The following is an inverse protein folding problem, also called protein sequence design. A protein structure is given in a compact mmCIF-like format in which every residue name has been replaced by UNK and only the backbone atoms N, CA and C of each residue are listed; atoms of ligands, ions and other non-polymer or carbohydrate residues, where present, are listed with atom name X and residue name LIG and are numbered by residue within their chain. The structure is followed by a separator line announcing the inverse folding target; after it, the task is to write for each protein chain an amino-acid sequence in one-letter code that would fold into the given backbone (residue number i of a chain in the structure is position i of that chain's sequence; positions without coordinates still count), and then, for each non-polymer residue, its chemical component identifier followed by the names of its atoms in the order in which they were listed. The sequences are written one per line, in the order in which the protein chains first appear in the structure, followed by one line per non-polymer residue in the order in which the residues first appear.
data_IF_789033551142
#
_entry.id   IF_789033551142
#
_cell.length_a   1.000
_cell.length_b   1.000
_cell.length_c   1.000
_cell.angle_alpha   90.00
_cell.angle_beta   90.00
_cell.angle_gamma   90.00
#
_symmetry.space_group_name_H-M   'P 1'
#
loop_
_entity.id
_entity.type
_entity.pdbx_description
1 polymer ?
#
# COMPACT_ATOMS: atom_id res chain seq x y z
N UNK A 1 18.20 4.84 -41.41
CA UNK A 1 18.35 3.58 -40.12
C UNK A 1 19.85 4.03 -39.55
N UNK A 2 20.56 3.89 -38.37
CA UNK A 2 21.65 4.00 -37.74
C UNK A 2 21.93 2.89 -36.92
N UNK A 3 22.47 2.24 -37.41
CA UNK A 3 23.24 0.99 -36.33
C UNK A 3 24.51 1.62 -35.32
N UNK A 4 24.04 1.47 -34.11
CA UNK A 4 25.34 1.79 -33.85
C UNK A 4 26.19 0.48 -33.08
N UNK A 5 27.11 0.21 -33.65
CA UNK A 5 27.90 -1.22 -33.10
C UNK A 5 28.80 -0.77 -31.61
N UNK A 6 28.43 -1.30 -30.35
CA UNK A 6 29.10 -0.96 -29.40
C UNK A 6 30.64 -2.49 -29.11
N UNK A 7 31.60 -1.78 -29.80
CA UNK A 7 32.68 -2.70 -29.70
C UNK A 7 33.30 -3.53 -27.98
N UNK A 8 33.33 -4.84 -27.93
CA UNK A 8 34.40 -5.73 -27.31
C UNK A 8 35.53 -5.70 -27.07
N UNK A 9 36.07 -4.53 -26.45
CA UNK A 9 37.53 -4.72 -26.19
C UNK A 9 37.80 -6.05 -25.26
N UNK A 10 38.63 -7.01 -25.52
CA UNK A 10 39.13 -8.11 -24.73
C UNK A 10 40.38 -7.56 -23.88
N UNK A 11 41.32 -7.49 -22.88
CA UNK A 11 41.93 -7.48 -22.21
C UNK A 11 42.50 -8.59 -21.88
N UNK A 12 43.39 -9.07 -21.50
CA UNK A 12 44.23 -10.42 -21.21
C UNK A 12 44.57 -10.80 -19.74
N UNK A 13 44.36 -11.58 -18.60
CA UNK A 13 44.49 -11.95 -17.37
C UNK A 13 45.96 -12.11 -17.06
N UNK A 14 45.87 -11.76 -15.98
CA UNK A 14 46.86 -11.97 -14.73
C UNK A 14 46.64 -12.36 -13.73
N UNK A 15 46.94 -13.43 -13.20
CA UNK A 15 46.70 -14.49 -11.91
C UNK A 15 47.56 -14.31 -10.73
N UNK A 16 47.05 -13.63 -9.30
CA UNK A 16 47.92 -13.51 -8.25
C UNK A 16 47.86 -14.64 -7.39
N UNK A 17 48.74 -15.26 -6.89
CA UNK A 17 48.70 -16.41 -5.89
C UNK A 17 47.93 -16.11 -4.19
N UNK A 18 47.34 -17.08 -4.12
CA UNK A 18 46.67 -17.49 -3.41
C UNK A 18 47.41 -18.18 -1.50
N UNK A 19 47.03 -16.56 -0.87
CA UNK A 19 47.56 -17.05 0.76
C UNK A 19 47.06 -18.39 1.34
N UNK A 20 47.82 -19.13 1.83
CA UNK A 20 47.78 -20.44 2.87
C UNK A 20 46.80 -19.94 4.12
N UNK A 21 45.79 -20.51 4.50
CA UNK A 21 44.84 -20.33 5.70
C UNK A 21 45.91 -19.90 6.78
N UNK A 22 44.48 -19.46 7.45
CA UNK A 22 44.08 -19.14 9.33
C UNK A 22 43.62 -20.48 9.91
N UNK A 23 43.49 -20.93 10.81
CA UNK A 23 43.30 -21.84 11.10
C UNK A 23 41.50 -21.15 12.15
N UNK A 24 40.64 -22.15 11.80
CA UNK A 24 39.35 -21.09 11.79
C UNK A 24 39.05 -21.99 13.67
N UNK A 25 38.94 -21.43 14.50
CA UNK A 25 38.38 -21.53 15.57
C UNK A 25 37.00 -21.86 15.97
N UNK A 26 36.11 -22.71 16.55
CA UNK A 26 35.13 -22.91 16.59
C UNK A 26 34.54 -22.07 17.36
N UNK A 27 33.53 -20.85 17.16
CA UNK A 27 32.46 -20.11 17.84
C UNK A 27 31.40 -20.80 17.81
N UNK A 28 31.19 -21.73 18.88
CA UNK A 28 30.32 -21.85 19.72
C UNK A 28 29.60 -20.60 20.36
N UNK A 29 28.80 -19.99 19.82
CA UNK A 29 27.55 -19.32 20.47
C UNK A 29 26.25 -19.10 19.90
N UNK A 30 25.67 -20.18 20.90
CA UNK A 30 23.74 -20.27 20.65
C UNK A 30 23.25 -19.02 21.37
N UNK A 31 22.74 -18.17 20.47
CA UNK A 31 22.01 -17.14 20.58
C UNK A 31 20.84 -17.47 20.56
N UNK A 32 19.80 -18.00 21.61
CA UNK A 32 18.55 -17.98 21.73
C UNK A 32 17.75 -16.94 20.82
N UNK A 33 17.49 -17.40 19.80
CA UNK A 33 16.29 -16.29 18.90
C UNK A 33 15.10 -16.19 19.87
N UNK A 34 15.22 -15.15 21.01
CA UNK A 34 13.81 -14.80 21.45
C UNK A 34 12.61 -14.74 20.77
N UNK A 35 11.21 -15.23 20.82
CA UNK A 35 10.64 -15.44 20.49
C UNK A 35 9.63 -14.34 20.24
N UNK A 36 10.27 -12.80 20.32
CA UNK A 36 9.73 -11.30 21.00
C UNK A 36 10.07 -10.41 20.34
N UNK A 37 10.20 -10.64 18.60
CA UNK A 37 10.65 -9.53 17.62
C UNK A 37 9.43 -9.71 16.49
N UNK A 38 8.87 -9.96 16.51
CA UNK A 38 7.93 -10.16 14.90
C UNK A 38 7.43 -8.64 14.76
N UNK A 39 8.55 -8.57 13.10
CA UNK A 39 7.36 -6.87 12.82
C UNK A 39 6.38 -7.63 12.31
N UNK A 40 5.48 -6.33 12.43
CA UNK A 40 3.71 -6.71 12.08
C UNK A 40 3.13 -5.47 11.12
N UNK A 41 2.98 -6.02 9.91
CA UNK A 41 2.04 -4.77 8.96
C UNK A 41 0.95 -4.83 8.68
N UNK A 42 0.00 -3.49 9.26
CA UNK A 42 -1.25 -3.50 9.18
C UNK A 42 -1.75 -2.49 7.63
N UNK A 43 -2.43 -2.68 6.91
CA UNK A 43 -2.62 -2.10 6.28
C UNK A 43 -4.22 -1.62 6.78
N UNK A 44 -4.71 -0.08 7.02
CA UNK A 44 -5.82 0.47 7.01
C UNK A 44 -6.45 1.12 5.32
N UNK A 45 -7.33 0.00 5.08
CA UNK A 45 -8.22 0.32 3.66
C UNK A 45 -9.63 0.90 4.09
N UNK A 46 -9.62 1.32 2.94
CA UNK A 46 -11.06 2.24 2.74
C UNK A 46 -11.28 3.08 1.61
N UNK A 47 -12.28 3.32 1.67
CA UNK A 47 -13.25 4.53 0.17
C UNK A 47 -12.22 6.27 0.61
N UNK A 48 -12.12 6.99 -0.11
CA UNK A 48 -11.92 8.13 -0.30
C UNK A 48 -13.00 8.71 1.07
N UNK A 49 -12.23 9.29 1.68
CA UNK A 49 -12.79 10.16 3.23
C UNK A 49 -13.37 9.14 4.00
N UNK A 50 -12.91 7.73 4.27
CA UNK A 50 -13.61 7.12 4.94
C UNK A 50 -12.90 6.92 6.65
N UNK A 51 -11.99 8.10 6.83
CA UNK A 51 -11.15 8.27 7.97
C UNK A 51 -10.36 7.65 8.38
N UNK A 52 -9.37 6.99 7.23
CA UNK A 52 -8.40 6.11 7.83
C UNK A 52 -7.48 7.32 8.30
N UNK A 53 -6.90 8.42 7.90
CA UNK A 53 -6.09 8.99 8.35
C UNK A 53 -5.89 9.31 9.82
N UNK A 54 -7.65 9.01 10.11
CA UNK A 54 -7.96 9.30 11.83
C UNK A 54 -7.77 8.49 12.89
N UNK A 55 -7.76 7.25 12.01
CA UNK A 55 -7.93 5.75 12.39
C UNK A 55 -6.29 5.54 12.86
N UNK A 56 -5.51 6.13 11.87
CA UNK A 56 -3.90 6.20 12.12
C UNK A 56 -3.16 7.22 12.76
N UNK A 57 -4.07 8.05 13.12
CA UNK A 57 -3.43 9.44 14.33
C UNK A 57 -4.27 8.84 15.60
N UNK A 58 -5.16 8.08 15.76
CA UNK A 58 -5.49 7.75 16.63
C UNK A 58 -4.49 6.44 17.44
N UNK A 59 -4.21 5.57 16.89
CA UNK A 59 -3.21 4.67 16.86
C UNK A 59 -1.62 5.30 16.80
N UNK A 60 -1.03 5.94 16.33
CA UNK A 60 0.24 6.96 16.35
C UNK A 60 0.65 7.47 17.52
N UNK A 61 -0.72 7.50 18.86
CA UNK A 61 -0.58 7.97 20.13
C UNK A 61 0.22 6.94 20.96
N UNK A 62 0.43 5.52 20.12
CA UNK A 62 1.36 4.46 20.98
C UNK A 62 2.58 4.24 20.67
N UNK A 63 3.55 4.47 21.36
CA UNK A 63 5.09 4.08 21.21
C UNK A 63 5.54 3.09 20.65
N UNK A 64 4.85 1.83 20.02
CA UNK A 64 5.33 0.64 19.73
C UNK A 64 4.52 0.58 18.21
N UNK A 65 3.87 1.91 17.73
CA UNK A 65 3.39 2.15 16.27
C UNK A 65 4.04 2.74 15.77
N UNK A 66 4.76 2.47 14.53
CA UNK A 66 5.28 3.81 12.93
C UNK A 66 3.94 3.52 12.47
N UNK A 67 3.92 4.73 11.99
CA UNK A 67 2.16 4.97 10.97
C UNK A 67 2.55 5.75 9.87
N UNK A 68 2.80 4.78 8.77
CA UNK A 68 2.97 5.44 7.15
C UNK A 68 1.82 6.32 6.47
N UNK A 69 1.32 7.50 6.26
CA UNK A 69 0.60 7.73 5.67
C UNK A 69 0.15 7.77 3.84
N UNK A 70 -0.80 7.73 3.64
CA UNK A 70 -0.68 8.51 1.96
C UNK A 70 0.59 9.39 1.68
N UNK A 71 1.34 9.11 0.84
CA UNK A 71 2.32 10.44 0.47
C UNK A 71 1.54 11.25 -0.69
N UNK A 72 0.70 11.74 -0.60
CA UNK A 72 -0.57 12.36 -1.45
C UNK A 72 -0.03 14.14 -1.39
N UNK A 73 1.43 14.46 -0.30
CA UNK A 73 2.07 15.76 -0.86
C UNK A 73 2.59 15.23 -1.74
N UNK A 74 3.65 14.35 -1.64
CA UNK A 74 4.47 14.14 -2.90
C UNK A 74 3.52 14.00 -4.58
N UNK A 75 2.50 13.35 -4.06
CA UNK A 75 1.41 12.85 -5.27
C UNK A 75 1.19 14.78 -6.01
N UNK A 76 0.97 15.25 -4.64
CA UNK A 76 0.70 16.68 -5.32
C UNK A 76 1.59 18.04 -6.02
N UNK A 77 2.36 17.49 -5.78
CA UNK A 77 4.03 18.11 -5.97
C UNK A 77 5.34 16.98 -6.37
N UNK A 78 5.46 16.91 -7.92
CA UNK A 78 6.08 15.87 -8.23
C UNK A 78 7.28 17.20 -9.36
N UNK A 79 7.98 17.58 -8.40
CA UNK A 79 9.13 19.02 -8.70
C UNK A 79 8.10 19.66 -9.46
N UNK A 80 7.06 20.39 -9.28
CA UNK A 80 6.19 21.48 -9.74
C UNK A 80 4.64 21.01 -10.35
N UNK A 81 4.69 19.60 -10.59
CA UNK A 81 3.24 19.08 -11.16
C UNK A 81 2.47 18.46 -10.04
N UNK A 82 1.23 18.77 -9.94
CA UNK A 82 0.06 18.37 -9.15
C UNK A 82 -0.35 17.19 -9.66
N UNK A 83 0.26 15.71 -10.19
CA UNK A 83 0.07 14.63 -11.42
C UNK A 83 -1.55 14.24 -10.85
N UNK A 84 -1.68 14.53 -9.31
CA UNK A 84 -3.10 14.26 -8.39
C UNK A 84 -3.84 14.79 -9.15
N UNK A 85 -3.85 15.77 -9.27
CA UNK A 85 -4.66 17.12 -10.14
C UNK A 85 -5.16 17.06 -11.19
N UNK A 86 -3.92 16.88 -12.00
CA UNK A 86 -4.20 16.31 -13.78
C UNK A 86 -5.02 14.86 -13.51
N UNK A 87 -5.14 13.90 -12.71
CA UNK A 87 -5.85 12.85 -13.20
C UNK A 87 -7.27 13.03 -13.17
N UNK A 88 -7.22 13.70 -11.55
CA UNK A 88 -8.79 13.95 -11.62
C UNK A 88 -9.76 15.10 -13.22
N UNK A 89 -8.57 15.50 -13.73
CA UNK A 89 -9.34 16.52 -14.30
C UNK A 89 -9.28 15.67 -16.02
N UNK A 90 -8.36 14.97 -16.01
CA UNK A 90 -8.21 14.00 -17.06
C UNK A 90 -7.45 12.72 -16.71
N UNK A 91 -8.58 11.90 -16.28
CA UNK A 91 -8.07 10.83 -16.10
C UNK A 91 -7.78 9.55 -17.38
N UNK A 92 -8.35 9.52 -18.51
CA UNK A 92 -7.64 8.80 -19.30
C UNK A 92 -5.99 9.22 -19.84
N UNK A 93 -5.80 10.56 -19.86
CA UNK A 93 -4.74 11.31 -19.98
C UNK A 93 -3.61 10.85 -19.27
N UNK A 94 -3.94 10.93 -17.98
CA UNK A 94 -3.17 10.56 -16.45
C UNK A 94 -3.38 9.63 -15.66
N UNK A 95 -4.26 8.89 -16.25
CA UNK A 95 -4.30 7.88 -15.00
C UNK A 95 -3.28 7.12 -15.13
N UNK A 96 -2.56 6.63 -16.52
CA UNK A 96 -1.21 5.50 -16.23
C UNK A 96 -0.13 6.48 -15.23
N UNK A 97 0.09 7.90 -15.60
CA UNK A 97 1.28 8.80 -14.94
C UNK A 97 0.85 8.44 -13.51
N UNK A 98 -0.47 8.31 -13.25
CA UNK A 98 -0.61 9.06 -11.34
C UNK A 98 -0.58 7.56 -11.16
N UNK A 99 -0.85 6.67 -11.75
CA UNK A 99 -1.06 4.90 -11.11
C UNK A 99 0.61 4.65 -10.85
N UNK A 100 1.14 4.95 -11.66
CA UNK A 100 2.37 4.12 -12.13
C UNK A 100 3.52 4.95 -10.88
N UNK A 101 3.27 6.26 -10.76
CA UNK A 101 4.25 6.91 -9.21
C UNK A 101 3.65 6.59 -8.32
N UNK A 102 2.25 6.21 -7.76
CA UNK A 102 1.66 5.73 -6.65
C UNK A 102 2.49 4.33 -6.48
N UNK A 103 2.58 3.30 -7.42
CA UNK A 103 2.98 1.61 -7.15
C UNK A 103 4.60 1.92 -6.27
N UNK A 104 5.18 3.45 -7.27
CA UNK A 104 6.61 3.63 -6.92
C UNK A 104 6.66 4.03 -5.56
N UNK A 105 5.46 5.03 -5.06
CA UNK A 105 5.89 5.35 -4.07
C UNK A 105 4.94 4.77 -2.25
N UNK A 106 3.89 3.77 -3.06
CA UNK A 106 3.57 2.70 -1.85
C UNK A 106 4.75 2.07 -2.05
N UNK A 107 5.85 1.20 -2.71
CA UNK A 107 6.67 0.58 -2.99
C UNK A 107 8.07 1.03 -2.03
N UNK A 108 7.75 2.70 -2.19
CA UNK A 108 8.79 2.89 -1.29
C UNK A 108 8.32 2.88 0.21
N UNK A 109 7.15 2.82 0.48
CA UNK A 109 6.87 2.71 1.78
C UNK A 109 6.61 1.35 2.49
N UNK A 110 6.50 0.39 1.75
CA UNK A 110 6.34 -1.34 2.07
C UNK A 110 8.39 -1.22 2.30
N UNK A 111 8.99 -1.03 1.69
CA UNK A 111 10.04 -1.24 1.12
C UNK A 111 10.90 -0.78 2.90
N UNK A 112 10.56 0.59 3.29
CA UNK A 112 11.10 1.72 4.02
C UNK A 112 11.73 0.48 5.47
N UNK A 113 12.78 0.99 5.96
CA UNK A 113 13.34 0.04 7.02
C UNK A 113 12.07 0.05 8.21
N UNK A 114 11.94 -0.88 8.87
CA UNK A 114 10.99 -1.22 10.07
C UNK A 114 11.56 -0.53 11.46
N UNK A 115 11.21 0.42 12.30
CA UNK A 115 12.00 0.68 13.22
C UNK A 115 11.21 0.83 14.49
N UNK A 116 9.88 0.02 14.37
CA UNK A 116 9.33 0.17 14.90
C UNK A 116 8.50 -1.87 15.32
N UNK A 117 8.00 -2.19 16.40
CA UNK A 117 7.52 -3.73 16.35
C UNK A 117 6.21 -3.89 15.56
N UNK A 118 5.30 -2.60 15.29
CA UNK A 118 3.76 -2.97 14.63
C UNK A 118 4.45 -1.24 13.68
N UNK A 119 4.16 -1.54 12.23
CA UNK A 119 3.71 -0.59 11.23
C UNK A 119 2.54 -0.43 10.70
N UNK A 120 1.58 0.84 10.60
CA UNK A 120 0.32 0.91 10.28
C UNK A 120 0.71 1.31 8.93
N UNK A 121 -0.43 1.15 7.95
CA UNK A 121 0.07 2.11 6.31
C UNK A 121 -1.36 2.41 5.98
N UNK A 122 -1.50 3.65 5.67
CA UNK A 122 -2.82 4.29 5.36
C UNK A 122 -2.07 2.98 3.61
N UNK A 123 -3.79 2.67 3.03
CA UNK A 123 -3.32 1.77 2.32
C UNK A 123 -2.31 1.08 1.81
N UNK A 124 -2.09 0.67 0.94
CA UNK A 124 -1.31 -0.52 0.27
C UNK A 124 -0.77 -0.34 -1.44
N UNK A 125 0.05 -1.14 -1.82
CA UNK A 125 0.36 -1.32 -3.37
C UNK A 125 -0.34 -2.23 -3.76
N UNK A 126 -0.87 -3.20 -3.13
CA UNK A 126 -2.56 -4.12 -2.89
C UNK A 126 -3.32 -3.56 -3.52
N UNK A 127 -3.68 -2.41 -2.61
CA UNK A 127 -5.10 -1.15 -2.37
C UNK A 127 -4.95 -0.51 -4.49
N UNK A 128 -3.64 -0.45 -4.44
CA UNK A 128 -3.25 0.22 -5.93
C UNK A 128 -3.87 0.10 -6.97
N UNK A 129 -3.12 -1.24 -7.23
CA UNK A 129 -4.03 -2.10 -8.23
C UNK A 129 -5.35 -3.19 -8.39
N UNK A 130 -5.19 -3.19 -7.12
CA UNK A 130 -6.62 -4.22 -7.26
C UNK A 130 -8.32 -2.82 -7.33
N UNK A 131 -7.45 -1.91 -6.38
CA UNK A 131 -8.84 -0.22 -6.55
C UNK A 131 -8.66 0.40 -7.11
N UNK A 132 -7.78 0.72 -7.59
CA UNK A 132 -7.70 1.96 -8.55
C UNK A 132 -7.39 1.81 -10.00
N UNK A 133 -6.02 1.25 -10.28
CA UNK A 133 -6.01 0.80 -11.44
C UNK A 133 -6.91 -0.10 -12.24
N UNK A 134 -7.72 -0.75 -11.49
CA UNK A 134 -8.89 -1.53 -11.48
C UNK A 134 -10.34 -0.93 -11.84
N UNK A 135 -10.15 0.37 -11.17
CA UNK A 135 -11.28 1.23 -11.34
C UNK A 135 -10.82 2.02 -12.85
N UNK A 136 -9.69 2.13 -12.98
CA UNK A 136 -9.28 3.32 -13.75
C UNK A 136 -10.02 2.07 -15.87
N UNK A 137 -9.12 0.86 -15.87
CA UNK A 137 -9.68 0.54 -16.67
C UNK A 137 -10.65 -0.21 -16.88
N UNK A 138 -12.04 -0.70 -15.65
CA UNK A 138 -13.21 -0.89 -16.10
C UNK A 138 -13.89 0.25 -16.24
N UNK A 139 -13.41 1.46 -15.87
CA UNK A 139 -14.09 3.01 -16.55
C UNK A 139 -13.66 3.17 -17.88
N UNK A 140 -13.33 2.37 -18.47
CA UNK A 140 -12.37 2.67 -19.84
C UNK A 140 -11.71 4.36 -19.83
N UNK A 141 -10.97 4.59 -18.93
CA UNK A 141 -10.03 5.39 -18.64
C UNK A 141 -8.51 4.97 -18.83
N UNK A 142 -8.43 3.82 -18.84
CA UNK A 142 -6.85 3.46 -18.80
C UNK A 142 -7.17 1.97 -20.24
N UNK A 143 -6.51 2.29 -21.11
CA UNK A 143 -6.61 1.26 -22.02
C UNK A 143 -5.62 -0.15 -21.99
N UNK A 144 -6.54 -1.20 -22.38
CA UNK A 144 -5.88 -2.69 -21.86
C UNK A 144 -4.41 -2.62 -22.07
N UNK A 145 -3.67 -2.00 -23.15
CA UNK A 145 -1.79 -1.99 -22.74
C UNK A 145 -1.60 -1.51 -21.52
N UNK A 146 -1.76 -0.58 -21.42
CA UNK A 146 -1.31 0.50 -20.07
C UNK A 146 -1.82 -0.30 -18.88
N UNK A 147 -2.85 -1.37 -18.33
CA UNK A 147 -3.89 -1.74 -17.51
C UNK A 147 -2.70 -3.44 -17.09
N UNK A 148 -2.17 -3.80 -18.43
CA UNK A 148 -1.54 -4.61 -18.58
C UNK A 148 -0.30 -4.68 -18.25
N UNK A 149 0.63 -3.62 -18.76
CA UNK A 149 1.78 -3.26 -18.02
C UNK A 149 2.03 -2.96 -16.80
N UNK A 150 1.12 -2.13 -16.18
CA UNK A 150 1.04 -1.94 -14.43
C UNK A 150 1.09 -2.82 -14.03
N UNK A 151 0.07 -4.12 -14.50
CA UNK A 151 -0.26 -5.51 -13.90
C UNK A 151 1.58 -5.99 -13.79
N UNK A 152 2.08 -6.31 -15.17
CA UNK A 152 3.55 -6.68 -15.07
C UNK A 152 4.76 -6.30 -13.73
N UNK A 153 4.36 -5.24 -14.19
CA UNK A 153 5.17 -4.31 -13.03
C UNK A 153 4.51 -4.62 -11.59
N UNK A 154 3.13 -5.01 -11.15
CA UNK A 154 3.08 -5.29 -9.83
C UNK A 154 2.98 -6.53 -9.36
N UNK A 155 3.35 -7.26 -10.24
CA UNK A 155 3.76 -9.00 -10.32
C UNK A 155 4.96 -8.99 -10.11
N UNK A 156 5.92 -8.13 -11.10
CA UNK A 156 7.11 -8.22 -10.76
C UNK A 156 7.66 -7.81 -9.23
N UNK A 157 6.58 -6.67 -8.78
CA UNK A 157 7.36 -6.34 -7.63
C UNK A 157 6.92 -7.32 -6.25
N UNK A 158 5.76 -7.92 -6.45
CA UNK A 158 5.24 -9.24 -5.49
C UNK A 158 6.24 -10.29 -5.07
N UNK A 159 7.15 -10.46 -6.72
CA UNK A 159 8.33 -11.56 -6.80
C UNK A 159 9.28 -10.98 -6.03
N UNK A 160 9.52 -10.29 -6.22
CA UNK A 160 11.07 -9.60 -5.56
C UNK A 160 11.31 -9.01 -4.73
N UNK A 161 10.28 -8.49 -3.91
CA UNK A 161 10.15 -7.44 -3.33
C UNK A 161 9.15 -7.64 -1.53
N UNK A 162 9.43 -7.62 -0.84
CA UNK A 162 8.69 -8.27 0.39
C UNK A 162 8.02 -6.62 0.67
N UNK A 163 6.41 -7.15 -0.01
CA UNK A 163 5.30 -6.13 0.33
C UNK A 163 3.98 -6.80 1.02
N UNK A 164 4.56 -7.78 1.65
CA UNK A 164 3.87 -8.64 2.57
C UNK A 164 3.24 -7.84 4.15
N UNK A 165 1.49 -8.36 3.83
CA UNK A 165 0.30 -7.63 4.94
C UNK A 165 0.26 -8.86 6.09
N UNK A 166 0.00 -8.20 6.75
CA UNK A 166 -0.06 -9.18 8.20
C UNK A 166 -1.49 -9.45 8.51
N UNK A 167 -2.01 -7.99 8.47
CA UNK A 167 -3.54 -7.54 8.54
C UNK A 167 -3.85 -6.17 7.75
N UNK A 168 -5.63 -6.92 7.02
CA UNK A 168 -6.38 -5.80 6.56
C UNK A 168 -7.06 -5.09 7.37
N UNK A 169 -7.35 -3.80 8.06
CA UNK A 169 -8.11 -3.19 8.62
C UNK A 169 -9.27 -2.38 7.67
N UNK A 170 -9.98 -3.04 7.51
CA UNK A 170 -11.35 -2.35 6.12
C UNK A 170 -12.16 -1.50 7.27
N UNK A 171 -11.82 0.16 6.48
CA UNK A 171 -12.81 0.98 6.95
C UNK A 171 -14.20 0.95 6.09
N UNK A 172 -15.19 0.30 6.03
CA UNK A 172 -16.65 0.36 5.37
C UNK A 172 -17.01 1.34 5.75
N UNK A 173 -16.86 2.06 4.76
CA UNK A 173 -17.92 3.20 4.38
C UNK A 173 -18.68 3.46 3.73
N UNK A 174 -20.26 3.75 3.63
CA UNK A 174 -20.70 4.00 3.08
C UNK A 174 -20.71 5.44 2.18
N UNK A 175 -20.84 4.96 0.41
CA UNK A 175 -19.82 5.82 -0.31
C UNK A 175 -20.80 7.78 -0.70
N UNK A 176 -21.90 7.43 0.38
CA UNK A 176 -23.33 9.10 0.53
C UNK A 176 -21.98 9.60 1.73
N UNK A 177 -21.55 8.83 2.73
CA UNK A 177 -21.23 9.47 4.48
C UNK A 177 -19.57 9.83 3.48
N UNK A 178 -19.05 8.49 2.70
CA UNK A 178 -17.62 9.49 2.35
C UNK A 178 -17.98 10.80 1.11
N UNK A 179 -19.53 10.70 0.59
CA UNK A 179 -19.12 12.21 -0.42
C UNK A 179 -19.36 13.19 0.62
N UNK A 180 -20.29 12.86 1.47
CA UNK A 180 -20.11 14.27 2.73
C UNK A 180 -18.94 14.39 3.53
N UNK A 181 -18.46 13.64 3.69
CA UNK A 181 -16.71 14.21 4.25
C UNK A 181 -15.79 14.24 3.48
N UNK A 182 -16.05 14.42 2.46
CA UNK A 182 -15.20 14.62 1.14
C UNK A 182 -15.52 16.20 0.51
N UNK A 183 -16.59 16.45 0.71
CA UNK A 183 -17.08 17.89 0.84
C UNK A 183 -17.00 18.74 1.59
N UNK A 184 -17.01 18.28 2.99
CA UNK A 184 -16.16 18.90 4.43
C UNK A 184 -14.48 19.35 4.40
N UNK A 185 -14.19 18.43 3.53
CA UNK A 185 -12.84 18.41 3.85
C UNK A 185 -12.05 18.87 2.49
N UNK A 186 -12.82 19.87 1.46
CA UNK A 186 -12.51 20.89 0.87
C UNK A 186 -11.50 20.93 0.50
N UNK A 187 -10.76 19.86 -0.34
CA UNK A 187 -9.46 19.63 -0.96
C UNK A 187 -10.14 20.23 -2.22
N UNK A 188 -9.18 21.27 -3.11
CA UNK A 188 -9.59 21.54 -4.39
C UNK A 188 -9.09 20.38 -5.29
N UNK A 189 -8.25 19.68 -5.28
CA UNK A 189 -8.57 18.73 -6.51
C UNK A 189 -9.51 17.47 -6.12
N UNK A 190 -10.41 17.62 -5.35
CA UNK A 190 -11.14 16.30 -4.70
C UNK A 190 -12.86 17.10 -5.18
N UNK A 191 -12.78 18.22 -5.02
CA UNK A 191 -14.11 18.91 -5.42
C UNK A 191 -14.71 18.10 -6.63
N UNK A 192 -14.37 17.84 -7.61
CA UNK A 192 -14.74 17.10 -9.03
C UNK A 192 -14.94 15.44 -8.78
N UNK A 193 -14.84 15.56 -7.58
CA UNK A 193 -15.15 13.53 -7.48
C UNK A 193 -16.69 13.55 -7.00
N UNK A 194 -17.43 12.58 -8.19
CA UNK A 194 -18.57 12.49 -8.28
C UNK A 194 -18.54 11.60 -7.24
N UNK A 195 -20.33 11.22 -7.13
CA UNK A 195 -20.53 9.80 -6.11
C UNK A 195 -20.54 8.92 -6.72
N UNK A 196 -20.84 8.41 -8.10
CA UNK A 196 -20.63 7.55 -8.75
C UNK A 196 -19.66 6.92 -8.53
N UNK A 197 -18.48 7.94 -8.46
CA UNK A 197 -17.07 7.47 -8.41
C UNK A 197 -16.61 6.70 -7.18
N UNK A 198 -16.77 7.19 -6.08
CA UNK A 198 -17.00 6.59 -4.64
C UNK A 198 -18.01 5.03 -5.11
N UNK A 199 -19.11 5.23 -5.19
CA UNK A 199 -19.84 3.91 -5.38
C UNK A 199 -18.90 2.91 -6.46
N UNK A 200 -18.45 3.21 -7.33
CA UNK A 200 -17.20 2.57 -7.89
C UNK A 200 -16.33 1.66 -7.19
N UNK A 201 -15.91 2.69 -6.46
CA UNK A 201 -14.37 2.30 -5.79
C UNK A 201 -15.27 1.31 -4.34
N UNK A 202 -16.27 1.95 -3.68
CA UNK A 202 -16.71 1.15 -2.72
C UNK A 202 -16.97 -0.70 -3.43
N UNK A 203 -17.29 -0.13 -4.67
CA UNK A 203 -17.82 -1.95 -4.94
C UNK A 203 -16.60 -2.77 -5.01
N UNK A 204 -15.44 -2.27 -5.66
CA UNK A 204 -13.98 -2.57 -5.79
C UNK A 204 -13.67 -3.04 -4.47
N UNK A 205 -14.20 -2.60 -3.42
CA UNK A 205 -13.40 -2.94 -2.10
C UNK A 205 -14.01 -4.33 -1.82
N UNK A 206 -15.88 -3.82 -1.70
CA UNK A 206 -16.22 -4.81 -1.63
C UNK A 206 -15.97 -6.41 -2.24
N UNK A 207 -16.04 -5.90 -3.31
CA UNK A 207 -15.50 -7.71 -4.33
C UNK A 207 -13.99 -8.22 -4.08
N UNK A 208 -12.97 -7.54 -3.56
CA UNK A 208 -11.69 -7.73 -2.92
C UNK A 208 -12.11 -8.11 -1.39
N UNK A 209 -12.11 -7.24 -0.69
CA UNK A 209 -11.74 -7.67 0.37
C UNK A 209 -13.21 -8.57 1.19
N UNK A 210 -14.30 -8.34 0.88
CA UNK A 210 -15.40 -9.24 1.45
C UNK A 210 -15.96 -10.24 1.00
N UNK A 211 -16.32 -10.05 -0.50
CA UNK A 211 -16.67 -11.36 -1.39
C UNK A 211 -15.63 -11.96 -2.19
N UNK A 212 -14.48 -11.20 -1.87
CA UNK A 212 -12.89 -12.35 -2.64
C UNK A 212 -13.10 -13.00 -4.09
N UNK A 213 -14.23 -12.58 -4.62
CA UNK A 213 -14.58 -12.63 -6.08
C UNK A 213 -13.69 -12.31 -7.00
N UNK A 214 -12.67 -11.02 -6.85
CA UNK A 214 -11.57 -10.36 -7.97
C UNK A 214 -10.24 -11.13 -7.88
N UNK A 215 -9.90 -10.22 -6.74
CA UNK A 215 -8.62 -10.78 -6.19
C UNK A 215 -8.23 -11.89 -4.67
N UNK A 216 -7.32 -12.23 -4.83
CA UNK A 216 -7.08 -13.21 -3.75
C UNK A 216 -6.30 -12.15 -2.52
N UNK A 217 -7.37 -12.05 -1.51
CA UNK A 217 -6.74 -11.88 -0.41
C UNK A 217 -5.95 -12.84 0.18
N UNK A 218 -4.65 -12.01 0.49
CA UNK A 218 -3.59 -12.83 1.03
C UNK A 218 -2.89 -12.91 2.61
N UNK A 219 -4.13 -12.14 3.45
CA UNK A 219 -4.17 -12.07 5.32
C UNK A 219 -5.43 -11.81 5.33
N UNK A 220 -6.08 -11.82 6.68
CA UNK A 220 -6.73 -11.55 7.64
C UNK A 220 -7.62 -10.29 7.00
N UNK A 221 -8.82 -10.34 7.19
CA UNK A 221 -9.38 -8.84 7.40
C UNK A 221 -10.25 -8.61 8.26
N UNK A 222 -10.25 -7.34 8.87
CA UNK A 222 -10.81 -7.04 10.22
C UNK A 222 -11.80 -5.84 9.11
N UNK A 223 -12.66 -6.26 9.22
CA UNK A 223 -13.90 -4.93 8.89
C UNK A 223 -14.70 -4.41 10.15
N UNK A 224 -14.46 -3.01 10.04
CA UNK A 224 -15.12 -1.69 10.69
C UNK A 224 -15.90 -0.71 10.33
N UNK A 225 -17.14 -1.25 10.50
CA UNK A 225 -18.24 -0.06 10.31
C UNK A 225 -18.00 1.25 10.04
N UNK A 226 -17.74 2.13 9.42
CA UNK A 226 -17.05 3.27 9.71
C UNK A 226 -18.01 4.83 9.28
N UNK A 227 -19.39 4.39 9.13
CA UNK A 227 -21.07 5.32 8.77
C UNK A 227 -20.49 6.45 10.60
N UNK A 228 -20.10 6.43 11.61
CA UNK A 228 -20.55 7.29 12.84
C UNK A 228 -19.56 8.69 12.68
N UNK A 229 -19.69 8.89 13.45
CA UNK A 229 -19.34 10.34 14.11
C UNK A 229 -17.80 9.71 14.38
N UNK A 230 -16.71 10.65 14.90
CA UNK A 230 -15.69 10.64 15.15
C UNK A 230 -15.71 10.14 16.93
N UNK A 231 -16.43 10.25 17.98
CA UNK A 231 -16.43 9.60 19.38
C UNK A 231 -16.83 8.15 19.12
N UNK A 232 -18.02 7.58 18.20
CA UNK A 232 -18.16 6.46 18.25
C UNK A 232 -16.88 5.85 17.10
N UNK A 233 -15.82 6.38 16.79
CA UNK A 233 -15.24 5.75 15.96
C UNK A 233 -14.19 5.29 16.48
N UNK A 234 -13.58 6.24 17.49
CA UNK A 234 -13.05 5.95 18.64
C UNK A 234 -13.42 4.98 19.41
N UNK A 235 -14.73 4.71 20.30
CA UNK A 235 -15.24 3.43 20.97
C UNK A 235 -14.89 2.09 20.03
N UNK A 236 -15.46 1.79 18.83
CA UNK A 236 -14.94 0.92 18.09
C UNK A 236 -13.39 0.69 17.70
N UNK A 237 -12.46 1.69 17.82
CA UNK A 237 -10.82 1.51 17.85
C UNK A 237 -10.18 0.62 18.98
N UNK A 238 -11.24 1.39 19.86
CA UNK A 238 -10.52 0.89 21.23
C UNK A 238 -11.15 -0.76 21.47
N UNK A 239 -12.78 -0.79 20.67
CA UNK A 239 -13.05 -2.19 20.98
C UNK A 239 -12.28 -3.41 20.00
N UNK A 240 -11.55 -3.19 19.31
CA UNK A 240 -11.15 -3.74 18.11
C UNK A 240 -9.52 -3.76 18.31
N UNK A 241 -9.11 -2.84 19.35
CA UNK A 241 -7.71 -2.73 19.38
C UNK A 241 -6.40 -3.96 19.73
N UNK A 242 -7.10 -5.20 20.66
CA UNK A 242 -6.41 -6.31 20.63
C UNK A 242 -5.79 -6.62 19.35
N UNK A 243 -6.96 -6.57 18.54
CA UNK A 243 -7.52 -7.35 17.40
C UNK A 243 -6.63 -7.34 16.27
N UNK A 244 -6.68 -5.49 16.18
CA UNK A 244 -5.95 -4.88 15.32
C UNK A 244 -4.30 -5.03 15.61
N UNK A 245 -3.67 -5.42 16.76
CA UNK A 245 -2.81 -5.19 17.31
C UNK A 245 -2.06 -6.89 17.74
N UNK A 246 -2.76 -7.48 17.58
CA UNK A 246 -1.99 -9.25 17.35
C UNK A 246 -3.14 -9.75 16.14
N UNK A 247 -2.88 -9.62 15.41
CA UNK A 247 -3.53 -10.41 13.83
C UNK A 247 -3.14 -11.83 14.30
N UNK A 248 -2.21 -12.57 14.91
CA UNK A 248 -2.02 -14.20 15.09
C UNK A 248 -2.94 -14.74 15.43
N UNK A 249 -3.72 -14.23 16.72
CA UNK A 249 -5.01 -14.75 17.26
C UNK A 249 -6.14 -14.71 16.35
N UNK A 250 -6.51 -14.34 15.30
CA UNK A 250 -7.32 -13.87 14.21
C UNK A 250 -6.91 -15.64 13.36
N UNK A 251 -6.05 -15.96 13.46
CA UNK A 251 -5.39 -17.32 12.29
C UNK A 251 -6.13 -18.32 12.92
N UNK A 252 -6.30 -18.56 14.01
CA UNK A 252 -6.54 -19.67 14.84
C UNK A 252 -7.84 -20.17 14.55
N UNK A 253 -9.10 -19.24 13.84
CA UNK A 253 -10.41 -19.76 13.39
C UNK A 253 -10.41 -19.71 11.51
N UNK A 254 -9.50 -19.27 11.03
CA UNK A 254 -9.93 -19.84 9.73
C UNK A 254 -9.23 -21.17 9.40
#
# INVERSE_FOLDING_TARGET
MAFLHCCCCVFPVRASPVPQGIPILPLKDKHLIKEDDKKTVICIEGNIASGKTTCLDYFAQTTSIEVLTEPVSKWRNVRGHNILGLMYQDASRWGITLQTYIQLTMLEQHTKPMISPVRMMERSIHSAKYVFVENLYRSGKMPEVDYVVLSEWFDWIQRNTDVSVDLIVYLQTSPEVCYERLKRRCREEEKIIPLEYLEAIHQLYEEWLIKHTLFKVSCPVLVIGADHDVQKMIEKYEENRDQILNPYNMQQHL
#
